data_IF_243187564665
#
_entry.id   IF_243187564665
#
_cell.length_a   1.000
_cell.length_b   1.000
_cell.length_c   1.000
_cell.angle_alpha   90.00
_cell.angle_beta   90.00
_cell.angle_gamma   90.00
#
_symmetry.space_group_name_H-M   'P 1'
#
loop_
_entity.id
_entity.type
_entity.pdbx_description
1 polymer ?
#
# COMPACT_ATOMS: atom_id res chain seq x y z
N UNK A 1 -0.05 -18.55 0.82
CA UNK A 1 -0.24 -17.63 1.43
C UNK A 1 -1.33 -17.21 2.70
N UNK A 2 -2.12 -18.37 3.08
CA UNK A 2 -3.11 -18.33 3.59
C UNK A 2 -2.94 -18.46 5.61
N UNK A 3 -1.44 -18.92 5.56
CA UNK A 3 -1.11 -19.63 7.03
C UNK A 3 -0.90 -18.20 7.63
N UNK A 4 -0.41 -17.27 7.28
CA UNK A 4 -0.12 -15.87 8.49
C UNK A 4 -1.13 -15.13 8.53
N UNK A 5 -2.23 -15.22 8.20
CA UNK A 5 -3.57 -13.85 8.65
C UNK A 5 -3.84 -14.50 9.71
N UNK A 6 -3.73 -15.74 9.90
CA UNK A 6 -4.60 -16.48 10.87
C UNK A 6 -3.76 -16.41 12.23
N UNK A 7 -2.75 -16.32 12.56
CA UNK A 7 -1.27 -15.98 13.36
C UNK A 7 -1.58 -14.37 13.60
N UNK A 8 -1.90 -13.56 13.41
CA UNK A 8 -1.86 -12.01 13.62
C UNK A 8 -3.53 -12.40 14.70
N UNK A 9 -4.36 -12.83 13.92
CA UNK A 9 -5.22 -12.96 14.90
C UNK A 9 -5.13 -13.64 16.14
N UNK A 10 -4.58 -14.27 16.74
CA UNK A 10 -4.01 -14.67 17.99
C UNK A 10 -3.67 -13.99 18.65
N UNK A 11 -2.49 -12.77 18.33
CA UNK A 11 -1.25 -11.93 19.20
C UNK A 11 -2.39 -11.03 20.04
N UNK A 12 -3.82 -10.61 18.89
CA UNK A 12 -4.50 -9.31 19.52
C UNK A 12 -5.03 -9.38 21.04
N UNK A 13 -4.46 -8.78 21.77
CA UNK A 13 -5.08 -8.37 23.09
C UNK A 13 -6.68 -8.31 23.22
N UNK A 14 -7.59 -9.13 24.38
CA UNK A 14 -8.67 -9.42 24.15
C UNK A 14 -9.66 -7.79 24.17
N UNK A 15 -8.86 -6.97 24.84
CA UNK A 15 -8.99 -5.12 24.71
C UNK A 15 -9.10 -4.40 23.49
N UNK A 16 -8.16 -5.19 22.53
CA UNK A 16 -7.81 -4.40 21.10
C UNK A 16 -8.96 -5.29 20.01
N UNK A 17 -9.45 -6.46 19.85
CA UNK A 17 -10.62 -7.62 19.58
C UNK A 17 -11.59 -6.64 20.08
N UNK A 18 -12.17 -6.15 21.03
CA UNK A 18 -13.21 -5.30 21.77
C UNK A 18 -13.05 -4.12 20.96
N UNK A 19 -12.42 -3.21 21.02
CA UNK A 19 -12.26 -1.88 20.41
C UNK A 19 -12.17 -2.01 19.12
N UNK A 20 -11.73 -3.29 18.29
CA UNK A 20 -12.03 -3.18 16.75
C UNK A 20 -13.79 -3.54 16.13
N UNK A 21 -14.08 -4.55 17.13
CA UNK A 21 -15.55 -4.75 17.29
C UNK A 21 -16.37 -3.26 16.90
N UNK A 22 -16.15 -2.86 18.28
CA UNK A 22 -17.06 -1.09 18.53
C UNK A 22 -16.78 -0.24 17.22
N UNK A 23 -15.27 -0.21 16.69
CA UNK A 23 -15.14 0.81 15.80
C UNK A 23 -15.60 0.55 14.37
N UNK A 24 -15.36 -1.06 13.98
CA UNK A 24 -16.57 -1.34 13.13
C UNK A 24 -18.15 -1.40 13.04
N UNK A 25 -18.74 -1.36 14.36
CA UNK A 25 -19.97 -1.26 14.50
C UNK A 25 -20.52 0.40 14.36
N UNK A 26 -19.33 1.36 14.88
CA UNK A 26 -19.80 2.82 14.93
C UNK A 26 -19.59 3.04 13.22
N UNK A 27 -18.13 2.49 12.29
CA UNK A 27 -18.33 2.65 11.19
C UNK A 27 -19.66 2.09 10.25
N UNK A 28 -20.24 0.84 10.92
CA UNK A 28 -21.94 0.63 10.23
C UNK A 28 -22.53 1.93 10.24
N UNK A 29 -22.65 2.17 11.63
CA UNK A 29 -23.81 2.94 11.35
C UNK A 29 -23.79 4.54 10.96
N UNK A 30 -22.26 4.64 10.75
CA UNK A 30 -21.91 6.05 10.40
C UNK A 30 -22.54 5.93 8.38
N UNK A 31 -21.90 4.92 7.80
CA UNK A 31 -22.45 4.77 6.59
C UNK A 31 -23.94 4.64 6.28
N UNK A 32 -24.64 3.54 7.39
CA UNK A 32 -26.17 4.11 7.26
C UNK A 32 -26.84 4.98 7.53
N UNK A 33 -26.20 5.80 8.39
CA UNK A 33 -26.32 7.50 8.50
C UNK A 33 -26.15 8.10 7.11
N UNK A 34 -25.24 8.23 6.77
CA UNK A 34 -24.54 8.70 5.26
C UNK A 34 -25.19 8.21 4.52
N UNK A 35 -25.80 6.84 4.60
CA UNK A 35 -26.56 6.39 3.26
C UNK A 35 -27.87 6.75 2.84
N UNK A 36 -28.24 6.76 4.02
CA UNK A 36 -29.69 7.20 4.74
C UNK A 36 -29.99 9.09 4.00
N UNK A 37 -28.77 9.55 4.09
CA UNK A 37 -28.83 10.86 4.22
C UNK A 37 -28.35 11.43 2.42
N UNK A 38 -28.10 10.57 2.20
CA UNK A 38 -27.51 10.45 0.66
C UNK A 38 -28.89 10.43 -0.30
N UNK A 39 -29.42 9.35 0.24
CA UNK A 39 -30.74 8.64 0.04
C UNK A 39 -31.93 10.01 -0.21
N UNK A 40 -31.74 11.14 0.14
CA UNK A 40 -33.06 11.70 0.76
C UNK A 40 -34.18 12.25 -0.23
N UNK A 41 -34.13 11.84 -1.54
CA UNK A 41 -34.12 12.74 -2.91
C UNK A 41 -35.75 11.52 -2.98
N UNK A 42 -35.49 9.80 -2.11
CA UNK A 42 -36.43 9.21 -2.23
C UNK A 42 -37.66 9.21 -1.65
N UNK A 43 -38.97 8.93 -1.84
CA UNK A 43 -39.95 9.65 -1.56
C UNK A 43 -40.17 8.25 -0.26
N UNK A 44 -40.36 8.93 1.04
CA UNK A 44 -40.90 7.81 2.03
C UNK A 44 -41.84 6.83 1.28
N UNK A 45 -42.78 6.83 1.39
CA UNK A 45 -44.10 6.24 0.35
C UNK A 45 -43.65 5.22 -0.09
N UNK A 46 -42.13 4.99 -1.27
CA UNK A 46 -41.78 4.21 -1.58
C UNK A 46 -41.06 3.16 -0.48
N UNK A 47 -41.97 1.42 -0.33
CA UNK A 47 -41.68 1.26 0.47
C UNK A 47 -42.99 -0.43 0.35
N UNK A 48 -42.54 -1.20 0.87
CA UNK A 48 -43.63 -2.32 1.40
C UNK A 48 -44.18 -2.42 3.09
N UNK A 49 -45.04 -3.01 2.99
CA UNK A 49 -45.68 -4.08 4.51
C UNK A 49 -44.77 -5.07 4.43
N UNK A 50 -44.08 -5.37 5.33
CA UNK A 50 -43.20 -6.72 5.95
C UNK A 50 -44.22 -7.36 6.52
N UNK A 51 -43.47 -8.88 6.62
CA UNK A 51 -44.34 -10.00 7.15
C UNK A 51 -44.79 -9.32 8.83
N UNK A 52 -44.25 -8.61 9.57
CA UNK A 52 -45.07 -7.96 10.92
C UNK A 52 -45.69 -7.05 10.82
N UNK A 53 -46.00 -6.57 9.28
CA UNK A 53 -47.10 -5.27 9.10
C UNK A 53 -46.49 -4.04 9.07
N UNK A 54 -45.14 -4.00 9.78
CA UNK A 54 -44.74 -2.77 9.83
C UNK A 54 -43.93 -2.28 8.01
N UNK A 55 -44.60 -1.13 7.90
CA UNK A 55 -43.83 -0.33 6.64
C UNK A 55 -42.39 0.29 7.48
N UNK A 56 -41.73 -0.66 5.83
CA UNK A 56 -40.29 -0.15 5.72
C UNK A 56 -40.10 -0.07 4.34
N UNK A 57 -39.78 1.16 4.96
CA UNK A 57 -39.04 2.58 3.31
C UNK A 57 -37.92 1.87 2.81
N UNK A 58 -38.17 1.58 1.11
CA UNK A 58 -37.30 1.10 0.42
C UNK A 58 -35.73 1.79 0.78
N UNK A 59 -35.81 3.33 1.19
CA UNK A 59 -34.72 4.16 1.69
C UNK A 59 -33.87 3.46 2.60
N UNK A 60 -34.78 3.14 3.69
CA UNK A 60 -33.82 2.01 4.96
C UNK A 60 -33.01 0.99 4.69
N UNK A 61 -33.80 0.16 3.16
CA UNK A 61 -33.07 -1.19 2.98
C UNK A 61 -32.12 -0.82 2.03
N UNK A 62 -32.26 0.08 1.32
CA UNK A 62 -30.65 0.38 0.94
C UNK A 62 -29.91 0.86 1.60
N UNK A 63 -29.97 1.73 2.61
CA UNK A 63 -29.31 2.07 3.13
C UNK A 63 -28.53 1.24 4.13
N UNK A 64 -29.63 0.47 4.43
CA UNK A 64 -28.65 -1.27 4.94
C UNK A 64 -27.63 -1.83 4.22
N UNK A 65 -28.27 -1.82 2.59
CA UNK A 65 -27.09 -2.67 2.06
C UNK A 65 -25.81 -1.96 1.72
N UNK A 66 -26.08 -0.65 1.82
CA UNK A 66 -24.63 -0.03 1.51
C UNK A 66 -24.18 0.17 2.72
N UNK A 67 -24.40 0.04 3.88
CA UNK A 67 -24.00 0.10 5.10
C UNK A 67 -23.20 -1.33 5.11
N UNK A 68 -23.31 -2.31 5.03
CA UNK A 68 -22.65 -3.87 4.66
C UNK A 68 -22.22 -4.49 3.68
N UNK A 69 -21.98 -3.94 2.40
CA UNK A 69 -21.44 -3.77 1.26
C UNK A 69 -19.85 -2.72 1.33
N UNK A 70 -20.56 -1.86 1.75
CA UNK A 70 -19.70 -0.38 2.00
C UNK A 70 -18.86 -0.75 2.76
N UNK A 71 -19.36 -1.25 4.22
CA UNK A 71 -18.42 -1.47 5.06
C UNK A 71 -17.52 -2.79 5.14
N UNK A 72 -17.71 -3.83 4.11
CA UNK A 72 -16.95 -5.13 3.96
C UNK A 72 -16.02 -4.79 3.12
N UNK A 73 -16.30 -3.54 1.67
CA UNK A 73 -15.48 -3.20 0.79
C UNK A 73 -14.48 -2.10 1.12
N UNK A 74 -14.81 -1.81 2.31
CA UNK A 74 -13.73 -0.21 3.33
C UNK A 74 -12.58 -1.51 3.74
N UNK A 75 -12.88 -2.26 4.49
CA UNK A 75 -12.42 -3.45 4.88
C UNK A 75 -11.28 -3.91 4.56
N UNK A 76 -11.69 -4.33 2.73
CA UNK A 76 -10.37 -5.01 1.97
C UNK A 76 -9.75 -3.46 1.29
N UNK A 77 -10.20 -2.62 1.36
CA UNK A 77 -10.13 -1.39 1.08
C UNK A 77 -8.68 -0.59 1.86
N UNK A 78 -9.03 -0.64 3.59
CA UNK A 78 -8.05 -0.37 4.23
C UNK A 78 -7.03 -1.03 4.31
N UNK A 79 -6.82 -3.12 4.17
CA UNK A 79 -5.86 -3.81 4.00
C UNK A 79 -5.27 -3.56 2.91
N UNK A 80 -5.78 -3.31 1.56
CA UNK A 80 -5.10 -2.50 0.80
C UNK A 80 -3.93 -1.49 0.49
N UNK A 81 -4.63 -0.57 1.17
CA UNK A 81 -4.11 0.96 1.45
C UNK A 81 -3.18 0.44 2.83
N UNK A 82 -3.26 -0.17 3.53
CA UNK A 82 -2.30 -0.40 4.90
C UNK A 82 -1.57 -1.05 5.04
N UNK A 83 -1.27 -1.98 3.69
CA UNK A 83 -0.10 -2.98 3.45
C UNK A 83 1.17 -2.17 2.00
N UNK A 84 0.14 -1.38 1.39
CA UNK A 84 0.84 -0.45 0.71
C UNK A 84 1.56 1.19 1.42
N UNK A 85 1.36 0.89 2.33
CA UNK A 85 1.63 2.51 2.67
C UNK A 85 2.91 1.67 4.14
N UNK A 86 3.05 0.57 5.06
CA UNK A 86 3.84 -0.30 4.93
C UNK A 86 4.96 -0.77 4.03
N UNK A 87 4.91 -1.46 2.66
CA UNK A 87 5.65 -1.54 1.91
C UNK A 87 6.79 -0.03 1.24
N UNK A 88 6.28 0.93 1.24
CA UNK A 88 6.54 2.48 1.14
C UNK A 88 7.34 2.85 2.21
N UNK A 89 6.71 2.64 3.96
CA UNK A 89 7.59 2.83 4.98
C UNK A 89 9.34 2.37 5.11
N UNK A 90 8.98 0.59 4.84
CA UNK A 90 10.13 -0.39 4.35
C UNK A 90 11.42 0.12 3.69
N UNK A 91 10.85 0.75 2.12
CA UNK A 91 11.66 1.03 1.08
C UNK A 91 11.81 2.18 1.63
N UNK A 92 11.36 3.49 2.22
CA UNK A 92 11.88 4.78 2.31
C UNK A 92 12.94 4.92 3.57
N UNK A 93 12.59 3.36 4.60
CA UNK A 93 13.94 3.80 5.48
C UNK A 93 15.29 2.86 5.03
N UNK A 94 14.91 2.06 4.03
CA UNK A 94 16.51 1.44 3.47
C UNK A 94 17.11 2.47 2.15
N UNK A 95 16.09 3.21 1.77
CA UNK A 95 16.97 4.47 0.85
C UNK A 95 17.81 5.11 2.11
N UNK A 96 17.16 5.51 2.92
CA UNK A 96 17.92 6.64 3.76
C UNK A 96 19.37 5.98 4.50
N UNK A 97 18.86 4.56 4.89
CA UNK A 97 19.82 3.92 5.68
C UNK A 97 21.09 3.71 4.27
N UNK A 98 20.70 3.47 3.07
CA UNK A 98 21.96 3.36 2.07
C UNK A 98 22.24 4.83 1.65
N UNK A 99 21.42 6.09 1.57
CA UNK A 99 21.95 7.32 1.24
C UNK A 99 22.96 7.47 2.35
N UNK A 100 23.03 7.36 3.49
CA UNK A 100 23.98 7.38 4.65
C UNK A 100 25.10 6.62 4.54
N UNK A 101 25.12 4.89 3.85
CA UNK A 101 26.13 4.47 3.53
C UNK A 101 26.99 4.59 2.29
N UNK A 102 26.32 5.21 1.30
CA UNK A 102 27.47 5.88 0.46
C UNK A 102 27.76 7.35 0.40
N UNK A 103 27.10 8.06 1.03
CA UNK A 103 27.87 9.51 1.82
C UNK A 103 29.04 9.48 2.59
N UNK A 104 29.06 7.86 3.60
CA UNK A 104 30.13 7.70 4.13
C UNK A 104 31.29 7.24 3.46
N UNK A 105 30.96 6.59 1.96
CA UNK A 105 31.60 5.59 1.12
C UNK A 105 32.71 6.92 0.56
N UNK A 106 33.50 6.53 0.72
CA UNK A 106 35.02 7.56 0.24
C UNK A 106 35.70 6.79 -0.89
N UNK A 107 35.52 5.31 -1.26
CA UNK A 107 36.21 4.60 -1.90
C UNK A 107 35.38 4.09 -3.48
N UNK A 108 35.67 4.61 -4.80
CA UNK A 108 35.38 4.40 -5.96
C UNK A 108 35.03 2.96 -6.05
N UNK A 109 35.87 1.93 -5.49
CA UNK A 109 35.42 1.06 -5.62
C UNK A 109 34.35 0.21 -5.28
N UNK A 110 33.87 0.63 -3.84
CA UNK A 110 32.97 0.33 -3.33
C UNK A 110 31.73 0.64 -4.12
N UNK A 111 31.79 1.94 -4.33
CA UNK A 111 30.62 2.33 -4.96
C UNK A 111 30.11 1.51 -6.47
N UNK A 112 30.74 1.13 -6.75
CA UNK A 112 31.12 0.31 -8.31
C UNK A 112 29.93 -1.14 -7.74
N UNK A 113 30.62 -1.89 -6.79
CA UNK A 113 29.65 -3.10 -6.15
C UNK A 113 28.54 -3.05 -5.88
N UNK A 114 28.38 -1.50 -5.25
CA UNK A 114 27.21 -1.67 -5.16
C UNK A 114 25.72 -1.17 -6.13
N UNK A 115 26.91 -0.26 -6.76
CA UNK A 115 25.48 -0.22 -8.43
C UNK A 115 25.27 -1.29 -8.90
N UNK A 116 26.75 -2.35 -9.08
CA UNK A 116 25.85 -3.57 -9.75
C UNK A 116 25.46 -4.52 -8.94
N UNK A 117 24.70 -4.46 -7.55
CA UNK A 117 24.46 -5.33 -6.94
C UNK A 117 23.05 -4.74 -6.93
N UNK A 118 22.66 -3.39 -7.51
CA UNK A 118 21.23 -2.77 -7.46
C UNK A 118 21.09 -3.09 -8.80
N UNK A 119 21.64 -2.72 -9.95
CA UNK A 119 21.07 -3.09 -11.24
C UNK A 119 20.58 -5.00 -11.28
N UNK A 120 21.54 -5.33 -10.69
CA UNK A 120 21.13 -7.06 -10.82
C UNK A 120 19.46 -7.49 -9.79
N UNK A 121 19.65 -6.51 -8.58
CA UNK A 121 18.51 -6.69 -7.95
C UNK A 121 17.51 -6.08 -9.00
N UNK A 122 17.39 -5.23 -9.28
CA UNK A 122 16.46 -4.23 -10.41
C UNK A 122 15.80 -5.42 -11.30
N UNK A 123 16.68 -5.93 -12.11
CA UNK A 123 16.23 -6.76 -13.07
C UNK A 123 15.98 -8.12 -12.99
N UNK A 124 16.09 -8.35 -11.50
CA UNK A 124 15.47 -9.47 -11.05
C UNK A 124 14.17 -9.02 -10.83
N UNK A 125 13.87 -8.42 -9.80
CA UNK A 125 12.32 -7.59 -9.91
C UNK A 125 11.55 -7.30 -11.08
N UNK A 126 12.21 -6.62 -12.17
CA UNK A 126 11.95 -6.51 -13.37
C UNK A 126 11.07 -7.81 -14.56
N UNK A 127 12.03 -8.93 -14.17
CA UNK A 127 12.01 -10.28 -14.55
C UNK A 127 10.64 -10.23 -14.09
N UNK A 128 10.43 -10.70 -12.49
CA UNK A 128 9.49 -11.25 -11.71
C UNK A 128 7.99 -9.92 -12.43
N UNK A 129 7.86 -8.61 -13.11
CA UNK A 129 7.46 -7.73 -13.31
C UNK A 129 6.85 -8.65 -14.98
N UNK A 130 7.62 -9.32 -15.27
CA UNK A 130 7.50 -9.82 -16.63
C UNK A 130 6.31 -10.97 -16.78
N UNK A 131 7.07 -11.88 -15.52
CA UNK A 131 6.71 -13.17 -15.78
C UNK A 131 5.50 -13.13 -14.76
N UNK A 132 4.38 -12.33 -14.22
CA UNK A 132 3.15 -12.24 -13.45
C UNK A 132 2.05 -12.09 -14.66
N UNK A 133 1.04 -13.02 -14.40
CA UNK A 133 0.18 -13.30 -15.46
C UNK A 133 -1.27 -12.20 -15.70
N UNK A 134 -0.63 -11.76 -17.27
CA UNK A 134 -1.34 -10.67 -17.74
C UNK A 134 -3.11 -9.94 -17.24
N UNK A 135 -3.32 -11.32 -16.65
CA UNK A 135 -4.89 -11.23 -16.37
C UNK A 135 -5.09 -10.35 -15.67
N UNK A 136 -4.07 -9.73 -14.57
CA UNK A 136 -4.29 -8.23 -13.64
C UNK A 136 -4.47 -7.10 -14.81
N UNK A 137 -4.98 -7.02 -15.49
CA UNK A 137 -5.15 -5.52 -16.54
C UNK A 137 -5.57 -4.45 -15.47
N UNK A 138 -4.79 -4.38 -14.42
CA UNK A 138 -4.55 -3.01 -14.14
C UNK A 138 -3.47 -1.93 -14.75
N UNK A 139 -3.90 -1.19 -15.45
CA UNK A 139 -3.58 -0.04 -16.29
C UNK A 139 -1.92 1.13 -15.99
N UNK A 140 -2.41 0.61 -14.82
CA UNK A 140 -1.09 1.30 -14.27
C UNK A 140 -0.33 0.27 -12.95
N UNK A 141 0.86 -0.35 -13.75
CA UNK A 141 2.16 -0.98 -13.27
C UNK A 141 2.79 -0.13 -12.09
N UNK A 142 2.25 1.14 -11.90
CA UNK A 142 2.84 2.02 -10.71
C UNK A 142 2.04 1.29 -9.68
N UNK A 143 1.15 1.19 -9.34
CA UNK A 143 0.27 0.56 -8.08
C UNK A 143 0.69 -0.51 -7.62
N UNK A 144 1.80 -1.41 -8.45
CA UNK A 144 1.99 -2.90 -7.40
C UNK A 144 3.13 -2.60 -6.59
N UNK A 145 3.68 -3.04 -5.74
CA UNK A 145 5.04 -2.89 -4.61
C UNK A 145 5.66 -2.90 -5.60
N UNK A 146 5.83 -4.14 -6.29
CA UNK A 146 7.05 -4.01 -7.14
C UNK A 146 7.51 -3.23 -8.22
N UNK A 147 6.49 -2.77 -8.76
CA UNK A 147 6.78 -1.65 -9.90
C UNK A 147 7.38 -0.17 -8.92
N UNK A 148 6.59 0.10 -7.77
CA UNK A 148 7.37 1.08 -6.89
C UNK A 148 8.75 1.02 -6.61
N UNK A 149 9.01 -0.46 -5.99
CA UNK A 149 10.21 -0.97 -6.04
C UNK A 149 11.35 -0.40 -7.29
N UNK A 150 10.79 -1.21 -8.45
CA UNK A 150 11.75 -0.49 -9.38
C UNK A 150 12.08 1.13 -9.67
N UNK A 151 10.83 1.64 -9.22
CA UNK A 151 11.26 2.91 -9.06
C UNK A 151 11.93 3.46 -8.24
N UNK A 152 12.09 3.19 -7.11
CA UNK A 152 12.98 3.30 -6.08
C UNK A 152 14.39 2.59 -6.53
N UNK A 153 14.73 1.71 -6.40
CA UNK A 153 15.65 1.13 -7.61
C UNK A 153 16.45 2.05 -8.05
N UNK A 154 15.79 2.51 -9.01
CA UNK A 154 15.63 3.36 -10.07
C UNK A 154 16.35 5.22 -9.75
N UNK A 155 16.12 5.55 -8.99
CA UNK A 155 16.23 6.62 -8.23
C UNK A 155 17.54 6.52 -7.40
N UNK A 156 18.14 5.46 -6.62
CA UNK A 156 19.17 4.81 -6.05
C UNK A 156 20.08 4.94 -7.08
N UNK A 157 19.77 4.04 -7.89
CA UNK A 157 21.05 3.88 -9.36
C UNK A 157 21.52 5.10 -9.41
N UNK A 158 20.75 6.13 -9.99
CA UNK A 158 20.73 7.57 -10.19
C UNK A 158 21.82 8.39 -9.37
N UNK A 159 21.69 8.10 -8.00
CA UNK A 159 22.01 9.20 -6.98
C UNK A 159 23.49 8.49 -6.79
N UNK A 160 23.57 7.23 -7.31
CA UNK A 160 24.72 6.81 -6.91
C UNK A 160 25.90 7.29 -7.90
N UNK A 161 25.17 6.88 -9.13
CA UNK A 161 26.09 7.39 -10.00
C UNK A 161 26.26 9.25 -10.44
N UNK A 162 25.57 9.82 -9.60
CA UNK A 162 25.84 11.53 -9.66
C UNK A 162 26.95 11.41 -8.69
N UNK A 163 26.85 11.23 -7.52
CA UNK A 163 27.75 10.89 -6.49
C UNK A 163 29.27 10.29 -6.88
N UNK A 164 29.73 8.82 -8.05
CA UNK A 164 30.71 8.40 -8.78
C UNK A 164 31.42 9.83 -9.85
N UNK A 165 30.09 10.59 -10.45
CA UNK A 165 30.65 11.85 -11.21
C UNK A 165 30.98 12.83 -10.34
N UNK A 166 31.14 12.56 -8.88
CA UNK A 166 31.99 13.80 -8.19
C UNK A 166 32.80 13.67 -7.76
N UNK A 167 33.47 12.52 -7.65
CA UNK A 167 34.36 11.70 -7.30
C UNK A 167 35.59 11.35 -7.91
N UNK A 168 35.44 11.21 -9.85
CA UNK A 168 35.83 11.14 -10.41
C UNK A 168 37.21 12.18 -10.73
N UNK A 169 36.54 13.52 -10.77
CA UNK A 169 37.28 14.42 -11.16
C UNK A 169 38.67 14.75 -9.83
N UNK A 170 38.39 14.33 -8.65
CA UNK A 170 39.25 14.14 -7.36
C UNK A 170 40.26 12.70 -7.83
N UNK A 171 40.09 11.71 -8.35
CA UNK A 171 40.83 10.62 -8.54
C UNK A 171 41.85 11.11 -9.27
N UNK A 172 41.64 11.92 -10.08
CA UNK A 172 42.66 12.19 -11.57
C UNK A 172 43.17 13.31 -10.70
N UNK A 173 43.18 14.20 -10.24
CA UNK A 173 43.86 14.91 -9.28
C UNK A 173 44.90 14.30 -8.32
N UNK A 174 45.17 13.08 -8.22
CA UNK A 174 45.46 12.63 -7.24
C UNK A 174 47.06 12.18 -7.85
N UNK A 175 48.07 12.42 -7.85
CA UNK A 175 49.19 12.41 -8.43
C UNK A 175 49.89 10.97 -8.34
N UNK A 176 49.94 10.31 -9.34
CA UNK A 176 50.88 8.80 -9.48
C UNK A 176 52.12 9.19 -8.71
N UNK A 177 52.52 8.76 -7.28
CA UNK A 177 53.60 8.28 -6.84
C UNK A 177 53.83 7.07 -6.47
#
# INVERSE_FOLDING_TARGET
MALYSTQSARLMSRQKKVFVSLAFVGLLVCLFAGAHALLFWLPADWGGIDESGEFTSLREYLSVLVALFGGLGLGQFIDKSVHRSFYLSEAYAQIEALRLIVEASTSEASLKGVIARFEHERAQLLKRLDDLPKSHECDQPLLWPDGQMSLVYGSMIALAHEQLARLQPLSEARPKT
#
